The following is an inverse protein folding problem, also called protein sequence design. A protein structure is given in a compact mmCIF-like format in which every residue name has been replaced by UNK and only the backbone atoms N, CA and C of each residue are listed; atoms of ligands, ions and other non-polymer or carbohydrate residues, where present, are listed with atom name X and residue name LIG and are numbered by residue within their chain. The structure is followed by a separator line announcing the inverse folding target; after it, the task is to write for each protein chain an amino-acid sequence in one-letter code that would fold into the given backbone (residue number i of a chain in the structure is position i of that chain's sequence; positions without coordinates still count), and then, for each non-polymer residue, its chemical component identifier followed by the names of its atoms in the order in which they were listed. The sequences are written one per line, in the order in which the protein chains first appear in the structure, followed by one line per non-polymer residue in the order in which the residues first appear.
data_IF_239333189635
#
_entry.id   IF_239333189635
#
_cell.length_a   1.000
_cell.length_b   1.000
_cell.length_c   1.000
_cell.angle_alpha   90.00
_cell.angle_beta   90.00
_cell.angle_gamma   90.00
#
_symmetry.space_group_name_H-M   'P 1'
#
loop_
_entity.id
_entity.type
_entity.pdbx_description
1 polymer ?
#
# COMPACT_ATOMS: atom_id res chain seq x y z
N UNK A 1 -27.53 65.59 37.51
CA UNK A 1 -29.28 65.71 38.26
C UNK A 1 -30.16 64.82 37.37
N UNK A 2 -30.33 63.59 38.43
CA UNK A 2 -30.87 62.93 37.36
C UNK A 2 -32.68 63.21 37.47
N UNK A 3 -33.34 63.05 36.37
CA UNK A 3 -35.00 63.19 36.69
C UNK A 3 -35.45 61.71 36.32
N UNK A 4 -36.47 61.62 37.09
CA UNK A 4 -37.15 60.11 37.09
C UNK A 4 -38.19 60.49 36.62
N UNK A 5 -38.92 59.50 35.92
CA UNK A 5 -39.96 59.00 35.13
C UNK A 5 -40.56 57.77 35.35
N UNK A 6 -41.89 57.97 36.76
CA UNK A 6 -42.38 57.10 37.39
C UNK A 6 -42.96 56.69 36.20
N UNK A 7 -43.22 55.44 36.12
CA UNK A 7 -44.45 55.11 35.43
C UNK A 7 -44.94 53.60 36.35
N UNK A 8 -45.98 53.77 36.98
CA UNK A 8 -46.83 52.76 37.48
C UNK A 8 -46.88 51.24 36.94
N UNK A 9 -46.85 50.01 38.15
CA UNK A 9 -46.81 48.80 37.77
C UNK A 9 -48.19 48.69 36.97
N UNK A 10 -48.96 47.78 36.03
CA UNK A 10 -49.92 47.31 35.81
C UNK A 10 -50.64 47.45 34.47
N UNK A 11 -49.94 47.87 33.77
CA UNK A 11 -51.11 48.00 32.45
C UNK A 11 -50.03 46.87 31.27
N UNK A 12 -50.56 45.62 31.09
CA UNK A 12 -49.93 44.63 29.96
C UNK A 12 -50.38 45.31 28.74
N UNK A 13 -49.73 45.25 27.97
CA UNK A 13 -50.25 45.83 26.57
C UNK A 13 -50.05 44.65 25.64
N UNK A 14 -51.34 43.75 25.57
CA UNK A 14 -52.08 42.83 25.54
C UNK A 14 -51.84 42.57 23.60
N UNK A 15 -51.34 43.52 22.82
CA UNK A 15 -51.43 43.71 21.68
C UNK A 15 -49.88 43.69 20.95
N UNK A 16 -48.99 43.06 22.02
CA UNK A 16 -47.30 42.77 21.53
C UNK A 16 -46.80 41.65 21.48
N UNK A 17 -47.78 40.45 21.67
CA UNK A 17 -47.01 39.02 21.72
C UNK A 17 -47.20 38.02 20.91
N UNK A 18 -47.76 37.85 19.96
CA UNK A 18 -48.41 37.36 18.63
C UNK A 18 -47.07 37.49 17.63
N UNK A 19 -46.40 38.54 16.87
CA UNK A 19 -45.68 38.32 15.88
C UNK A 19 -44.25 37.76 15.91
N UNK A 20 -43.77 38.01 17.12
CA UNK A 20 -41.99 37.25 17.06
C UNK A 20 -42.32 35.70 17.32
N UNK A 21 -43.22 35.02 17.67
CA UNK A 21 -43.33 33.74 17.56
C UNK A 21 -43.32 32.91 16.67
N UNK A 22 -44.52 33.68 15.78
CA UNK A 22 -44.81 33.00 14.26
C UNK A 22 -43.50 32.53 13.26
N UNK A 23 -42.11 33.63 12.74
CA UNK A 23 -41.32 33.80 12.08
C UNK A 23 -40.15 32.07 12.74
N UNK A 24 -39.91 32.10 14.28
CA UNK A 24 -39.12 30.72 14.56
C UNK A 24 -40.02 29.19 14.31
N UNK A 25 -41.24 29.53 14.23
CA UNK A 25 -41.80 28.41 13.87
C UNK A 25 -42.18 28.07 12.55
N UNK A 26 -42.19 29.03 11.52
CA UNK A 26 -42.14 29.10 10.06
C UNK A 26 -40.40 28.42 9.66
N UNK A 27 -39.66 29.10 10.40
CA UNK A 27 -38.04 28.71 10.33
C UNK A 27 -37.74 27.24 10.50
N UNK A 28 -38.46 27.02 11.85
CA UNK A 28 -38.56 25.27 12.18
C UNK A 28 -39.18 24.49 11.24
N UNK A 29 -40.29 24.62 10.76
CA UNK A 29 -41.44 23.80 9.67
C UNK A 29 -40.82 23.99 8.64
N UNK A 30 -40.01 25.14 8.08
CA UNK A 30 -39.05 25.40 6.61
C UNK A 30 -38.13 24.50 6.76
N UNK A 31 -37.24 24.37 7.86
CA UNK A 31 -35.80 24.00 8.54
C UNK A 31 -36.61 22.15 8.15
N UNK A 32 -37.35 21.66 9.18
CA UNK A 32 -37.85 19.80 8.47
C UNK A 32 -38.86 20.04 7.24
N UNK A 33 -39.12 20.85 6.72
CA UNK A 33 -39.68 20.50 5.50
C UNK A 33 -38.65 20.90 4.42
N UNK A 34 -37.65 21.47 4.78
CA UNK A 34 -36.12 21.06 3.70
C UNK A 34 -35.47 19.98 4.08
N UNK A 35 -35.70 19.72 4.99
CA UNK A 35 -35.07 18.73 5.77
C UNK A 35 -35.57 16.86 5.47
N UNK A 36 -37.30 16.94 4.90
CA UNK A 36 -38.21 15.87 4.32
C UNK A 36 -37.86 16.12 2.61
N UNK A 37 -37.21 16.90 2.55
CA UNK A 37 -36.87 17.26 0.67
C UNK A 37 -35.65 16.57 0.68
N UNK A 38 -34.90 16.50 1.59
CA UNK A 38 -33.19 16.20 0.97
C UNK A 38 -33.45 14.72 0.74
N UNK A 39 -33.13 14.26 -0.51
CA UNK A 39 -32.64 13.01 -0.81
C UNK A 39 -31.46 12.50 -0.23
N UNK A 40 -31.66 11.53 1.06
CA UNK A 40 -30.42 11.07 1.22
C UNK A 40 -30.29 10.02 1.00
N UNK A 41 -29.08 9.87 0.27
CA UNK A 41 -28.27 8.29 -0.47
C UNK A 41 -28.60 7.58 0.41
N UNK A 42 -29.11 6.26 0.17
CA UNK A 42 -28.88 5.38 1.33
C UNK A 42 -28.07 4.54 1.35
N UNK A 43 -27.17 4.88 0.02
CA UNK A 43 -25.79 3.99 0.00
C UNK A 43 -24.75 4.98 0.47
N UNK A 44 -23.80 4.24 1.08
CA UNK A 44 -22.73 5.38 1.45
C UNK A 44 -21.70 5.07 0.52
N UNK A 45 -21.59 6.01 -0.54
CA UNK A 45 -20.05 5.80 -1.41
C UNK A 45 -18.82 4.99 -0.47
N UNK A 46 -18.15 3.97 -0.45
CA UNK A 46 -16.69 3.45 0.10
C UNK A 46 -16.35 4.22 -1.02
N UNK A 47 -14.82 5.01 -0.18
CA UNK A 47 -13.80 5.19 -0.64
C UNK A 47 -13.30 3.66 -1.21
N UNK A 48 -12.81 4.10 -1.96
CA UNK A 48 -11.56 2.66 -3.08
C UNK A 48 -10.37 2.86 -2.57
N UNK A 49 -9.78 2.34 -1.73
CA UNK A 49 -8.23 2.30 -1.27
C UNK A 49 -7.43 1.43 -2.51
N UNK A 50 -6.38 1.79 -2.91
CA UNK A 50 -5.35 1.06 -3.72
C UNK A 50 -5.10 -0.72 -2.96
N UNK A 51 -4.97 -1.34 -4.32
CA UNK A 51 -4.90 -2.92 -3.81
C UNK A 51 -3.05 -2.48 -2.89
N UNK A 52 -3.40 -3.71 -1.98
CA UNK A 52 -2.11 -4.39 -1.47
C UNK A 52 -1.25 -5.05 -1.90
N UNK A 53 0.27 -4.27 -2.19
CA UNK A 53 1.03 -5.50 -2.87
C UNK A 53 2.34 -6.14 -2.45
N UNK A 54 2.32 -6.31 -0.73
CA UNK A 54 3.03 -7.16 0.07
C UNK A 54 3.59 -7.90 -0.30
N UNK A 55 2.10 -9.07 0.01
CA UNK A 55 1.49 -10.67 -0.49
C UNK A 55 2.24 -10.96 -2.02
N UNK A 56 2.53 -10.21 -3.15
CA UNK A 56 2.82 -10.27 -4.52
C UNK A 56 4.45 -9.96 -4.63
N UNK A 57 4.45 -9.42 -3.83
CA UNK A 57 6.07 -9.12 -4.04
C UNK A 57 7.33 -9.84 -3.15
N UNK A 58 6.68 -10.05 -1.37
CA UNK A 58 7.28 -10.91 -0.29
C UNK A 58 6.31 -12.32 -0.24
N UNK A 59 7.18 -13.16 -0.13
CA UNK A 59 6.26 -14.47 0.84
C UNK A 59 6.51 -14.20 2.18
N UNK A 60 4.95 -14.50 2.37
CA UNK A 60 4.30 -14.27 4.06
C UNK A 60 4.34 -15.89 3.90
N UNK A 61 4.82 -15.79 5.28
CA UNK A 61 4.32 -16.84 5.96
C UNK A 61 3.55 -16.96 7.07
N UNK A 62 2.38 -17.76 7.56
CA UNK A 62 1.22 -17.88 8.17
C UNK A 62 1.88 -19.09 8.94
N UNK A 63 2.82 -20.04 8.80
CA UNK A 63 2.96 -20.94 9.95
C UNK A 63 3.53 -20.77 11.60
N UNK A 64 3.70 -19.94 11.95
CA UNK A 64 4.36 -19.55 13.03
C UNK A 64 3.54 -19.32 14.04
N UNK A 65 3.93 -19.40 15.56
CA UNK A 65 3.15 -19.68 16.55
C UNK A 65 2.73 -17.85 17.04
N UNK A 66 1.82 -17.48 17.02
CA UNK A 66 1.42 -16.00 17.27
C UNK A 66 1.66 -15.71 18.69
N UNK A 67 2.59 -16.14 19.75
CA UNK A 67 2.77 -15.87 20.83
C UNK A 67 4.19 -16.21 21.15
N UNK A 68 4.95 -16.65 19.94
CA UNK A 68 6.48 -16.56 19.84
C UNK A 68 7.17 -15.15 19.63
N UNK A 69 8.10 -14.76 20.37
CA UNK A 69 8.68 -13.83 20.57
C UNK A 69 10.09 -13.73 19.58
N UNK A 70 10.33 -14.61 19.13
CA UNK A 70 11.54 -14.98 17.59
C UNK A 70 11.13 -16.06 17.36
N UNK A 71 11.70 -15.82 15.66
CA UNK A 71 12.10 -16.78 14.50
C UNK A 71 13.41 -17.10 14.59
N UNK A 72 13.49 -18.53 14.22
CA UNK A 72 14.96 -18.99 13.77
C UNK A 72 14.70 -19.28 13.04
N UNK A 73 15.59 -18.70 11.57
CA UNK A 73 15.75 -19.07 10.91
C UNK A 73 17.17 -20.08 10.52
N UNK A 74 17.19 -21.20 10.26
CA UNK A 74 18.50 -21.86 9.42
C UNK A 74 18.81 -22.45 8.61
N UNK A 75 19.72 -21.35 7.49
CA UNK A 75 20.21 -21.46 6.44
C UNK A 75 20.94 -22.25 6.50
N UNK A 76 20.81 -23.59 5.30
CA UNK A 76 21.79 -24.78 5.26
C UNK A 76 22.87 -24.35 4.17
N UNK A 77 24.07 -24.22 4.38
CA UNK A 77 25.04 -24.15 2.83
C UNK A 77 25.69 -25.17 3.17
N UNK A 78 25.87 -26.02 1.30
CA UNK A 78 26.41 -26.91 1.00
C UNK A 78 27.95 -26.41 0.15
N UNK A 79 29.09 -27.23 1.26
CA UNK A 79 30.44 -26.86 0.43
C UNK A 79 30.75 -28.32 0.37
N UNK A 80 31.14 -28.01 -1.16
CA UNK A 80 32.01 -29.40 -1.83
C UNK A 80 32.33 -29.17 -3.19
N UNK A 81 33.84 -29.49 -3.39
CA UNK A 81 34.17 -29.21 -5.00
C UNK A 81 34.68 -30.38 -5.72
N UNK A 82 34.30 -31.20 -6.46
CA UNK A 82 34.26 -32.25 -7.49
C UNK A 82 35.54 -32.18 -8.08
N UNK A 83 36.36 -32.63 -7.59
CA UNK A 83 37.68 -33.00 -8.10
C UNK A 83 37.72 -34.19 -9.37
N UNK A 84 38.69 -33.83 -10.09
CA UNK A 84 38.72 -34.99 -11.33
C UNK A 84 39.69 -35.89 -10.89
N UNK A 85 39.41 -37.34 -10.90
CA UNK A 85 40.25 -38.58 -10.51
C UNK A 85 41.16 -39.00 -10.84
N UNK A 86 42.18 -39.13 -10.51
CA UNK A 86 43.76 -40.20 -11.38
C UNK A 86 43.26 -41.52 -10.41
N UNK A 87 43.73 -42.13 -11.79
CA UNK A 87 43.86 -43.72 -11.09
C UNK A 87 44.56 -44.25 -9.64
N UNK A 88 45.50 -43.41 -9.32
CA UNK A 88 46.18 -43.78 -8.15
C UNK A 88 46.18 -43.24 -6.92
N UNK A 89 45.08 -41.80 -6.79
CA UNK A 89 44.64 -41.39 -5.81
C UNK A 89 43.09 -41.63 -4.79
N UNK A 90 43.36 -42.54 -4.07
CA UNK A 90 42.25 -42.74 -3.22
C UNK A 90 41.86 -41.71 -2.04
N UNK A 91 41.90 -40.58 -2.13
CA UNK A 91 41.65 -39.22 -1.48
C UNK A 91 39.83 -38.79 -2.38
N UNK A 92 39.13 -39.43 -1.38
CA UNK A 92 37.97 -38.78 -1.92
C UNK A 92 37.25 -37.66 -1.62
N UNK A 93 36.96 -36.84 -2.30
CA UNK A 93 36.58 -35.07 -0.92
C UNK A 93 35.25 -35.59 -0.55
N UNK A 94 35.19 -34.95 0.77
CA UNK A 94 33.83 -35.24 1.21
C UNK A 94 33.04 -34.08 1.28
N UNK A 95 31.71 -34.09 1.23
CA UNK A 95 30.37 -32.98 1.50
C UNK A 95 30.40 -32.47 2.62
N UNK A 96 30.62 -31.56 3.14
CA UNK A 96 30.34 -30.64 4.32
C UNK A 96 29.02 -29.75 4.16
N UNK A 97 28.34 -29.86 5.47
CA UNK A 97 27.60 -29.43 5.59
C UNK A 97 27.24 -28.63 6.28
N UNK A 98 26.82 -26.81 6.60
CA UNK A 98 27.34 -26.18 7.50
C UNK A 98 26.02 -25.30 7.90
N UNK A 99 25.77 -25.08 9.20
CA UNK A 99 24.44 -24.08 9.12
C UNK A 99 24.38 -22.64 9.68
N UNK A 100 23.99 -21.81 9.35
CA UNK A 100 23.99 -20.22 10.01
C UNK A 100 22.49 -20.11 10.53
N UNK A 101 22.49 -19.99 11.56
CA UNK A 101 21.13 -19.18 12.16
C UNK A 101 21.23 -17.62 12.21
N UNK A 102 19.81 -17.30 11.92
CA UNK A 102 19.67 -16.24 12.11
C UNK A 102 17.95 -16.04 12.68
N UNK A 103 18.26 -15.17 13.77
CA UNK A 103 16.93 -14.69 14.35
C UNK A 103 16.22 -13.44 14.05
N UNK A 104 15.08 -13.22 14.26
CA UNK A 104 14.23 -12.30 14.03
C UNK A 104 13.09 -12.09 15.25
N UNK A 105 13.17 -10.87 15.66
CA UNK A 105 12.21 -10.95 16.47
C UNK A 105 10.59 -10.70 16.02
N UNK A 106 9.46 -11.11 16.78
CA UNK A 106 8.01 -10.66 16.52
C UNK A 106 7.63 -9.42 17.16
N UNK A 107 6.83 -8.85 16.87
CA UNK A 107 6.35 -7.85 17.24
C UNK A 107 4.40 -7.86 16.90
N UNK A 108 3.71 -7.53 17.87
CA UNK A 108 2.43 -7.27 17.95
C UNK A 108 1.92 -6.08 17.71
N UNK A 109 0.95 -5.58 16.85
CA UNK A 109 0.52 -4.61 16.80
C UNK A 109 -1.33 -5.02 17.07
N UNK A 110 -1.84 -3.80 17.48
CA UNK A 110 -3.39 -4.20 17.73
C UNK A 110 -4.86 -2.87 17.64
N UNK A 111 -5.41 -2.67 16.53
CA UNK A 111 -5.98 -1.88 16.94
C UNK A 111 -7.44 -2.63 17.59
N UNK A 112 -8.31 -1.16 18.12
CA UNK A 112 -9.37 -1.65 19.31
C UNK A 112 -10.69 -0.64 17.86
N UNK A 113 -11.78 -1.45 18.54
CA UNK A 113 -13.12 -0.72 17.87
C UNK A 113 -14.18 -0.10 19.19
N UNK A 114 -14.42 0.97 19.20
CA UNK A 114 -15.41 1.43 20.20
C UNK A 114 -16.45 1.99 20.18
N UNK A 115 -17.65 2.06 20.86
CA UNK A 115 -18.89 2.04 20.72
C UNK A 115 -19.35 2.90 21.98
N UNK A 116 -20.35 4.25 21.39
CA UNK A 116 -20.65 4.88 22.30
C UNK A 116 -22.37 4.23 22.57
N UNK A 117 -22.78 4.54 24.06
CA UNK A 117 -24.56 4.51 24.08
C UNK A 117 -25.29 5.18 22.86
N UNK A 118 -25.11 6.39 22.57
CA UNK A 118 -25.72 7.17 21.92
C UNK A 118 -25.70 6.37 20.54
N UNK A 119 -24.31 5.83 20.08
CA UNK A 119 -24.65 5.45 18.46
C UNK A 119 -25.15 4.17 18.31
N UNK A 120 -25.06 3.04 19.31
CA UNK A 120 -25.78 2.29 19.69
C UNK A 120 -27.58 2.17 19.88
N UNK A 121 -28.37 3.61 20.23
CA UNK A 121 -29.42 3.81 20.27
C UNK A 121 -29.60 4.27 18.75
N UNK A 122 -28.79 5.27 17.88
CA UNK A 122 -29.03 5.83 16.61
C UNK A 122 -29.08 4.58 16.29
N UNK A 123 -28.03 3.42 16.27
CA UNK A 123 -28.38 2.42 14.91
C UNK A 123 -29.61 1.52 15.23
N UNK A 124 -29.84 1.34 16.40
CA UNK A 124 -31.01 0.94 16.73
C UNK A 124 -32.39 1.67 16.11
N UNK A 125 -32.53 2.80 16.04
CA UNK A 125 -33.68 4.06 15.42
C UNK A 125 -33.56 3.95 14.08
N UNK A 126 -32.29 4.00 13.24
CA UNK A 126 -32.16 4.36 11.90
C UNK A 126 -32.03 2.99 11.03
N UNK A 127 -31.68 1.61 12.22
CA UNK A 127 -31.32 0.56 11.40
C UNK A 127 -30.07 0.22 10.41
N UNK A 128 -28.83 1.22 11.03
CA UNK A 128 -27.83 1.17 10.43
C UNK A 128 -26.56 0.57 10.80
N UNK A 129 -26.13 -0.78 10.35
CA UNK A 129 -25.26 -1.40 10.86
C UNK A 129 -24.05 -0.73 11.30
N UNK A 130 -23.90 -0.88 12.59
CA UNK A 130 -22.82 -0.15 12.97
C UNK A 130 -21.76 -0.84 13.05
N UNK A 131 -21.48 -2.23 13.26
CA UNK A 131 -20.73 -3.09 13.33
C UNK A 131 -19.99 -3.46 11.85
N UNK A 132 -20.43 -3.55 10.79
CA UNK A 132 -19.71 -4.18 9.41
C UNK A 132 -19.01 -3.08 9.37
N UNK A 133 -19.23 -1.53 9.76
CA UNK A 133 -18.65 -0.74 8.55
C UNK A 133 -17.13 -0.48 9.16
N UNK A 134 -17.38 -0.41 10.44
CA UNK A 134 -15.99 -0.12 11.35
C UNK A 134 -14.76 -1.48 11.56
N UNK A 135 -15.76 -2.77 11.44
CA UNK A 135 -14.67 -3.92 10.90
C UNK A 135 -14.01 -3.82 9.76
N UNK A 136 -15.07 -3.37 8.72
CA UNK A 136 -14.25 -3.50 7.07
C UNK A 136 -12.95 -2.06 7.55
N UNK A 137 -13.49 -1.07 8.15
CA UNK A 137 -12.08 -0.05 8.71
C UNK A 137 -11.46 -0.63 9.36
N UNK A 138 -11.47 -1.30 10.08
CA UNK A 138 -10.58 -2.12 11.09
C UNK A 138 -9.58 -2.77 9.99
N UNK A 139 -10.20 -4.09 9.29
CA UNK A 139 -9.65 -4.76 8.43
C UNK A 139 -8.36 -3.85 7.38
N UNK A 140 -9.05 -2.72 6.74
CA UNK A 140 -8.47 -2.11 5.73
C UNK A 140 -7.01 -1.43 6.51
N UNK A 141 -6.95 -0.63 7.61
CA UNK A 141 -6.23 -0.01 7.99
C UNK A 141 -5.28 -0.92 8.26
N UNK A 142 -5.70 -2.24 9.10
CA UNK A 142 -4.43 -3.44 9.28
C UNK A 142 -3.49 -3.55 8.12
N UNK A 143 -4.75 -3.67 6.97
CA UNK A 143 -4.06 -4.45 5.56
C UNK A 143 -3.04 -3.24 5.32
N UNK A 144 -3.21 -1.97 5.31
CA UNK A 144 -2.15 -0.62 4.86
C UNK A 144 -1.24 -0.68 5.86
N UNK A 145 -1.05 -0.59 6.86
CA UNK A 145 -0.28 -1.23 8.11
C UNK A 145 1.14 -1.75 7.73
N UNK A 146 0.10 -3.11 7.42
CA UNK A 146 0.96 -4.69 7.38
C UNK A 146 1.51 -3.95 5.94
N UNK A 147 1.14 -3.71 4.63
CA UNK A 147 1.70 -3.10 3.58
C UNK A 147 2.83 -2.25 3.83
N UNK A 148 2.87 -0.76 4.38
CA UNK A 148 3.74 -0.73 4.79
C UNK A 148 5.13 -0.87 5.46
N UNK A 149 5.02 -1.48 6.66
CA UNK A 149 5.57 -2.42 7.44
C UNK A 149 7.06 -3.01 6.58
N UNK A 150 5.93 -4.17 5.51
CA UNK A 150 6.74 -4.81 4.27
C UNK A 150 7.23 -3.68 3.24
N UNK A 151 7.20 -2.55 3.54
CA UNK A 151 7.95 -1.81 2.01
C UNK A 151 8.92 -1.09 2.61
N UNK A 152 8.50 -0.24 3.76
CA UNK A 152 9.40 0.67 4.11
C UNK A 152 9.91 0.26 5.57
N UNK A 153 9.43 -0.39 6.43
CA UNK A 153 9.88 -0.82 7.46
C UNK A 153 9.44 -0.17 8.95
N UNK A 154 9.83 -0.28 9.87
CA UNK A 154 9.92 0.14 10.77
C UNK A 154 11.25 0.98 12.22
N UNK A 155 11.54 1.96 11.81
CA UNK A 155 12.71 3.07 12.42
C UNK A 155 13.22 2.29 13.92
N UNK A 156 11.94 3.05 14.50
CA UNK A 156 11.38 2.72 16.04
C UNK A 156 12.05 1.02 16.80
N UNK A 157 11.19 -0.04 15.64
CA UNK A 157 11.49 -1.41 16.34
C UNK A 157 12.50 -1.85 15.44
N UNK A 158 13.79 -1.21 14.79
CA UNK A 158 14.93 -1.61 13.99
C UNK A 158 14.37 -2.62 12.92
N UNK A 159 13.53 -2.26 12.48
CA UNK A 159 12.57 -3.21 11.17
C UNK A 159 13.19 -2.71 9.61
N UNK A 160 13.96 -3.35 9.06
CA UNK A 160 13.93 -3.04 7.55
C UNK A 160 12.95 -3.33 7.02
N UNK A 161 12.55 -2.60 6.07
CA UNK A 161 11.64 -2.77 4.87
C UNK A 161 12.35 -3.31 3.61
N UNK A 162 11.22 -3.69 2.26
CA UNK A 162 12.04 -3.94 1.11
C UNK A 162 12.94 -2.77 0.56
N UNK A 163 12.70 -1.26 0.96
CA UNK A 163 12.91 -0.25 -0.01
C UNK A 163 14.12 0.20 1.27
N UNK A 164 13.98 0.11 2.51
CA UNK A 164 14.89 0.38 3.16
C UNK A 164 16.15 0.14 3.34
N UNK A 165 15.95 -1.43 3.06
CA UNK A 165 17.03 -2.76 3.83
C UNK A 165 18.89 -2.46 2.68
N UNK A 166 19.66 -2.32 4.04
CA UNK A 166 21.20 -2.79 4.16
C UNK A 166 21.24 -3.89 2.61
N UNK A 167 20.32 -4.64 2.65
CA UNK A 167 21.23 -5.90 2.22
C UNK A 167 20.71 -5.85 0.73
N UNK A 168 19.97 -4.93 0.59
CA UNK A 168 19.03 -4.59 -1.42
C UNK A 168 20.02 -3.91 -1.86
N UNK A 169 20.69 -3.88 -2.76
CA UNK A 169 21.33 -3.14 -3.47
C UNK A 169 20.39 -2.27 -4.21
N UNK A 170 21.00 -0.89 -4.34
CA UNK A 170 20.43 0.77 -5.31
C UNK A 170 21.56 0.75 -6.51
N UNK A 171 20.82 1.38 -7.01
CA UNK A 171 21.44 1.32 -8.34
C UNK A 171 20.53 3.13 -8.85
N UNK A 172 21.02 3.34 -8.96
CA UNK A 172 20.93 4.99 -9.69
C UNK A 172 20.10 4.33 -11.23
N UNK A 173 19.49 5.17 -11.29
CA UNK A 173 19.37 4.99 -12.79
C UNK A 173 19.96 6.02 -13.57
N UNK A 174 20.18 5.89 -14.84
CA UNK A 174 20.66 6.62 -15.69
C UNK A 174 19.61 7.50 -16.32
N UNK A 175 18.35 7.44 -16.41
CA UNK A 175 17.76 8.19 -17.00
C UNK A 175 16.52 7.69 -16.51
N UNK A 176 15.32 8.54 -17.24
CA UNK A 176 13.89 8.61 -16.37
C UNK A 176 13.07 7.68 -17.60
N UNK A 177 12.42 6.94 -16.75
CA UNK A 177 11.54 6.25 -18.23
C UNK A 177 10.44 7.12 -19.26
N UNK A 178 9.94 8.25 -18.58
CA UNK A 178 9.65 8.86 -19.25
C UNK A 178 10.09 9.46 -20.85
N UNK A 179 11.44 10.08 -20.41
CA UNK A 179 12.59 10.48 -21.15
C UNK A 179 13.22 9.29 -22.21
N UNK A 180 13.25 7.80 -21.74
CA UNK A 180 13.47 6.67 -22.61
C UNK A 180 11.94 6.46 -23.76
N UNK A 181 11.08 6.86 -23.41
CA UNK A 181 9.26 6.65 -23.80
C UNK A 181 9.47 7.72 -24.90
N UNK A 182 10.30 8.80 -25.16
CA UNK A 182 9.87 9.81 -25.50
C UNK A 182 11.65 9.70 -26.99
N UNK A 183 12.34 9.25 -26.70
CA UNK A 183 13.49 8.54 -27.24
C UNK A 183 13.25 7.41 -28.51
N UNK A 184 12.01 6.61 -28.32
CA UNK A 184 11.65 5.22 -28.58
C UNK A 184 11.27 5.21 -30.07
N UNK A 185 10.98 6.66 -30.80
CA UNK A 185 10.75 7.23 -31.65
C UNK A 185 11.96 6.88 -33.13
N UNK A 186 13.17 6.70 -32.50
CA UNK A 186 14.07 6.67 -33.39
C UNK A 186 15.45 4.82 -33.32
N UNK A 187 15.65 4.38 -34.15
CA UNK A 187 16.04 3.33 -33.96
C UNK A 187 16.96 3.27 -32.96
N UNK A 188 17.65 4.00 -32.57
CA UNK A 188 18.83 4.06 -30.90
C UNK A 188 17.74 3.79 -30.01
N UNK A 189 16.78 4.79 -29.59
CA UNK A 189 15.71 4.92 -28.64
C UNK A 189 15.41 3.41 -27.79
N UNK A 190 15.42 2.64 -28.52
CA UNK A 190 14.47 1.21 -28.38
C UNK A 190 15.85 0.35 -27.75
N UNK A 191 17.37 0.51 -28.48
CA UNK A 191 18.31 -0.45 -27.42
C UNK A 191 18.66 0.31 -26.36
N UNK A 192 18.63 1.40 -25.91
CA UNK A 192 18.72 2.50 -24.77
C UNK A 192 17.51 1.93 -23.92
N UNK A 193 16.12 1.80 -24.36
CA UNK A 193 14.65 1.17 -23.24
C UNK A 193 15.93 0.04 -22.85
N UNK A 194 16.00 -1.07 -24.01
CA UNK A 194 16.26 -2.78 -23.78
C UNK A 194 17.66 -2.59 -22.86
N UNK A 195 18.67 -1.41 -22.55
CA UNK A 195 20.07 -1.78 -21.89
C UNK A 195 19.54 -1.36 -20.16
N UNK A 196 18.50 -0.07 -20.66
CA UNK A 196 17.79 0.47 -19.50
C UNK A 196 17.31 -0.68 -18.49
N UNK A 197 16.51 -1.37 -19.13
CA UNK A 197 15.84 -2.38 -17.93
C UNK A 197 17.13 -3.61 -17.77
N UNK A 198 17.89 -4.03 -18.87
CA UNK A 198 18.63 -5.12 -19.01
C UNK A 198 19.81 -5.02 -17.93
N UNK A 199 20.15 -3.67 -17.48
CA UNK A 199 21.42 -3.50 -17.02
C UNK A 199 21.35 -4.16 -15.52
N UNK A 200 19.96 -3.35 -14.51
CA UNK A 200 20.01 -3.96 -13.37
C UNK A 200 19.81 -5.10 -13.53
N UNK A 201 18.93 -6.16 -14.04
CA UNK A 201 18.88 -7.64 -14.19
C UNK A 201 19.89 -8.16 -14.12
N UNK A 202 21.30 -7.95 -15.00
CA UNK A 202 22.68 -8.62 -14.97
C UNK A 202 23.31 -8.26 -13.96
N UNK A 203 22.93 -7.29 -12.90
CA UNK A 203 23.66 -7.09 -11.70
C UNK A 203 23.11 -7.64 -10.50
N UNK A 204 21.91 -7.76 -11.15
CA UNK A 204 21.50 -9.05 -9.73
C UNK A 204 21.76 -10.12 -10.10
N UNK A 205 21.78 -10.78 -11.38
CA UNK A 205 22.36 -11.84 -11.88
C UNK A 205 23.98 -12.30 -11.84
N UNK A 206 24.72 -11.48 -11.76
CA UNK A 206 26.16 -11.68 -12.27
C UNK A 206 26.77 -11.23 -10.90
N UNK A 207 26.45 -10.29 -9.98
CA UNK A 207 26.81 -9.79 -9.13
C UNK A 207 26.52 -10.12 -7.59
N UNK A 208 25.45 -10.49 -7.80
CA UNK A 208 24.84 -10.73 -6.54
C UNK A 208 24.55 -12.48 -5.66
N UNK A 209 23.65 -12.98 -7.32
CA UNK A 209 23.47 -14.01 -7.33
C UNK A 209 24.29 -15.25 -7.92
N UNK A 210 25.91 -14.67 -8.09
CA UNK A 210 26.78 -15.50 -8.88
C UNK A 210 25.87 -16.47 -9.67
N UNK A 211 25.19 -15.43 -10.57
CA UNK A 211 24.15 -16.82 -11.79
C UNK A 211 23.68 -17.98 -10.97
N UNK A 212 23.25 -17.87 -9.57
CA UNK A 212 22.14 -19.49 -8.87
C UNK A 212 21.51 -18.39 -9.52
N UNK A 213 20.71 -17.46 -9.62
CA UNK A 213 18.93 -17.08 -9.28
C UNK A 213 18.98 -16.26 -10.50
N UNK A 214 17.91 -15.98 -11.58
CA UNK A 214 17.25 -15.34 -12.76
C UNK A 214 16.14 -14.32 -12.04
N UNK A 215 16.41 -13.29 -12.05
CA UNK A 215 15.17 -11.98 -11.78
C UNK A 215 14.35 -12.60 -12.78
N UNK A 216 12.69 -12.50 -11.68
CA UNK A 216 11.04 -13.22 -12.75
C UNK A 216 10.90 -11.88 -13.21
N UNK A 217 10.75 -10.78 -12.05
CA UNK A 217 9.73 -9.48 -12.60
C UNK A 217 10.41 -8.54 -12.20
N UNK A 218 9.54 -7.28 -12.62
CA UNK A 218 9.94 -5.75 -12.29
C UNK A 218 8.68 -5.02 -11.82
N UNK A 219 8.79 -4.59 -10.67
CA UNK A 219 7.65 -3.65 -10.19
C UNK A 219 7.83 -2.62 -10.91
N UNK A 220 6.87 -1.91 -11.48
CA UNK A 220 7.55 -0.44 -11.46
C UNK A 220 5.95 0.00 -11.33
N UNK A 221 6.12 2.00 -10.65
CA UNK A 221 5.33 2.84 -10.30
C UNK A 221 3.92 3.08 -11.67
N UNK A 222 2.40 3.29 -11.57
CA UNK A 222 1.67 2.97 -12.21
C UNK A 222 2.13 4.19 -13.18
N UNK A 223 2.29 5.16 -12.76
CA UNK A 223 3.03 6.28 -13.72
C UNK A 223 3.90 5.35 -14.88
N UNK A 224 5.22 5.09 -14.57
CA UNK A 224 5.92 4.56 -15.80
C UNK A 224 5.42 3.17 -16.36
N UNK A 225 4.93 2.33 -15.67
CA UNK A 225 3.92 1.94 -16.53
C UNK A 225 2.61 1.98 -17.66
N UNK A 226 1.95 3.15 -17.27
CA UNK A 226 1.51 3.45 -18.10
C UNK A 226 2.36 4.74 -19.48
N UNK A 227 3.39 5.01 -18.94
CA UNK A 227 4.18 5.44 -20.23
C UNK A 227 4.59 4.36 -21.04
N UNK A 228 5.35 3.54 -20.37
CA UNK A 228 5.20 1.98 -21.74
C UNK A 228 4.18 1.46 -22.24
N UNK A 229 3.15 1.58 -21.70
CA UNK A 229 1.75 1.22 -22.54
C UNK A 229 1.18 2.37 -23.08
N UNK A 230 1.47 3.64 -23.14
CA UNK A 230 0.99 4.41 -23.67
C UNK A 230 2.34 4.53 -25.08
N UNK A 231 2.82 4.01 -25.33
CA UNK A 231 4.19 4.37 -26.17
C UNK A 231 4.01 3.45 -27.37
N UNK A 232 4.13 3.78 -28.35
CA UNK A 232 4.12 2.99 -29.40
C UNK A 232 5.27 2.98 -30.55
N UNK A 233 6.20 1.52 -30.62
CA UNK A 233 7.09 1.53 -30.97
C UNK A 233 6.66 1.53 -32.92
N UNK A 234 7.44 2.37 -33.18
CA UNK A 234 6.88 2.67 -35.00
C UNK A 234 7.11 1.69 -35.78
N UNK A 235 8.08 0.87 -35.69
CA UNK A 235 8.32 0.22 -36.40
C UNK A 235 8.01 -1.26 -36.15
N UNK A 236 7.11 -1.82 -35.08
CA UNK A 236 6.47 -3.25 -34.80
C UNK A 236 4.68 -3.34 -34.51
N UNK A 237 4.43 -2.07 -34.33
CA UNK A 237 3.11 -2.19 -34.06
C UNK A 237 2.86 -2.40 -32.85
N UNK A 238 3.92 -3.04 -31.74
CA UNK A 238 3.41 -3.05 -30.48
C UNK A 238 3.85 -1.98 -29.57
N UNK A 239 3.36 -2.09 -28.55
CA UNK A 239 3.15 -1.11 -27.31
C UNK A 239 4.49 -1.54 -26.72
N UNK A 240 5.40 -0.84 -26.59
CA UNK A 240 7.09 -1.19 -25.64
C UNK A 240 7.03 -1.88 -24.45
N UNK A 241 5.95 -1.78 -24.08
CA UNK A 241 5.53 -3.12 -22.90
C UNK A 241 5.62 -4.23 -23.03
N UNK A 242 4.81 -4.63 -24.29
CA UNK A 242 4.91 -5.57 -24.83
C UNK A 242 6.22 -6.38 -25.41
N UNK A 243 6.70 -5.15 -26.28
CA UNK A 243 8.11 -5.39 -26.86
C UNK A 243 9.13 -6.09 -25.56
N UNK A 244 9.04 -5.12 -24.24
CA UNK A 244 10.00 -5.49 -23.48
C UNK A 244 9.83 -6.96 -22.62
N UNK A 245 8.37 -7.10 -22.30
CA UNK A 245 7.73 -8.43 -21.69
C UNK A 245 8.41 -9.50 -23.14
N UNK A 246 8.01 -9.34 -23.93
CA UNK A 246 8.99 -10.66 -25.07
C UNK A 246 10.28 -10.98 -24.72
N UNK A 247 11.34 -9.87 -25.16
CA UNK A 247 12.30 -9.29 -25.54
C UNK A 247 13.42 -10.23 -24.02
N UNK A 248 12.77 -9.63 -23.02
CA UNK A 248 13.39 -10.07 -21.69
C UNK A 248 12.61 -11.25 -20.85
N UNK A 249 11.59 -12.21 -21.45
CA UNK A 249 10.97 -13.11 -20.79
C UNK A 249 10.90 -12.51 -19.08
N UNK A 250 10.13 -11.70 -19.02
CA UNK A 250 9.66 -11.26 -17.44
C UNK A 250 9.00 -10.32 -17.17
N UNK A 251 8.02 -10.91 -16.50
CA UNK A 251 6.50 -9.93 -15.93
C UNK A 251 6.45 -8.65 -15.31
N UNK A 252 6.31 -7.52 -15.93
CA UNK A 252 6.48 -6.12 -16.06
C UNK A 252 4.74 -5.74 -15.33
N UNK A 253 4.68 -5.59 -13.96
CA UNK A 253 3.85 -5.45 -13.39
C UNK A 253 3.55 -4.29 -12.78
N UNK A 254 2.33 -3.51 -12.77
CA UNK A 254 2.07 -2.03 -11.69
C UNK A 254 2.06 -2.00 -10.81
N UNK A 255 2.74 -1.41 -9.91
CA UNK A 255 2.74 -1.18 -8.50
C UNK A 255 1.93 -0.08 -7.91
N UNK A 256 1.00 0.18 -7.69
CA UNK A 256 0.11 1.21 -7.35
C UNK A 256 0.75 2.11 -5.47
N UNK A 257 2.28 2.12 -6.09
CA UNK A 257 2.91 3.29 -4.49
C UNK A 257 2.89 4.39 -5.40
#
# INVERSE_FOLDING_TARGET
MPVEIETRPGEYNEDIVDIVTADSDIESLMSFAIDQRAIIEAETSQIQYPEYQYDQILPVDYGQDPWADKVVRRIKDVRGTLKWGSPNNNDIPRVGVAYTMKEYDVYKREIGISYTNEDLIRAARTGINLSSDQDEACREITEQDKNTIALFGNVNKGMEGFFTSSLIPRMTATSNVKSICEAVTLTGGIQQAINFFWTPMQQVSLNQTKTIYRAQGIALSERDYGYLRSTHIPASGDTLLNFLQQKLNILLFHSGI
#
